data_IF_786131456825
#
_entry.id   IF_786131456825
#
_cell.length_a   1.000
_cell.length_b   1.000
_cell.length_c   1.000
_cell.angle_alpha   90.00
_cell.angle_beta   90.00
_cell.angle_gamma   90.00
#
_symmetry.space_group_name_H-M   'P 1'
#
loop_
_entity.id
_entity.type
_entity.pdbx_description
1 polymer ?
#
# COMPACT_ATOMS: atom_id res chain seq x y z
N UNK A 1 -25.11 18.07 -4.74
CA UNK A 1 -24.98 16.60 -4.03
C UNK A 1 -24.03 15.30 -5.21
N UNK A 2 -22.96 15.05 -4.98
CA UNK A 2 -22.11 14.45 -5.61
C UNK A 2 -23.10 12.95 -6.06
N UNK A 3 -23.21 12.92 -7.55
CA UNK A 3 -23.47 11.67 -7.72
C UNK A 3 -22.37 10.19 -8.06
N UNK A 4 -22.29 9.20 -7.17
CA UNK A 4 -21.83 8.28 -7.05
C UNK A 4 -21.53 7.52 -8.43
N UNK A 5 -20.42 7.08 -9.02
CA UNK A 5 -20.38 6.61 -10.09
C UNK A 5 -19.11 5.54 -10.08
N UNK A 6 -19.33 4.26 -10.78
CA UNK A 6 -18.23 3.38 -10.70
C UNK A 6 -18.50 2.95 -12.31
N UNK A 7 -17.51 2.03 -12.48
CA UNK A 7 -16.69 1.25 -13.48
C UNK A 7 -16.26 0.31 -13.33
N UNK A 8 -16.46 -0.98 -13.12
CA UNK A 8 -16.07 -2.62 -12.33
C UNK A 8 -16.17 -3.64 -13.53
N UNK A 9 -14.79 -3.77 -14.00
CA UNK A 9 -14.55 -4.91 -15.16
C UNK A 9 -14.07 -5.96 -14.30
N UNK A 10 -14.67 -6.97 -14.95
CA UNK A 10 -13.93 -8.14 -14.32
C UNK A 10 -14.01 -9.37 -15.26
N UNK A 11 -12.90 -10.08 -15.61
CA UNK A 11 -12.72 -11.18 -16.91
C UNK A 11 -13.33 -10.63 -18.28
N UNK A 12 -13.28 -8.89 -18.40
CA UNK A 12 -13.55 -8.44 -19.35
C UNK A 12 -15.00 -8.39 -19.33
N UNK A 13 -16.20 -8.63 -18.07
CA UNK A 13 -17.49 -8.25 -18.18
C UNK A 13 -17.30 -7.09 -17.25
N UNK A 14 -18.31 -5.66 -17.82
CA UNK A 14 -18.27 -5.19 -16.98
C UNK A 14 -19.54 -5.63 -16.19
N UNK A 15 -19.96 -4.72 -15.10
CA UNK A 15 -20.92 -4.27 -13.73
C UNK A 15 -21.53 -3.07 -13.91
N UNK A 16 -22.82 -3.03 -14.21
CA UNK A 16 -23.90 -1.77 -14.16
C UNK A 16 -24.02 -1.37 -13.10
N UNK A 17 -23.37 -2.03 -11.57
CA UNK A 17 -23.62 -1.70 -10.32
C UNK A 17 -23.17 -2.83 -9.09
N UNK A 18 -23.10 -2.13 -8.13
CA UNK A 18 -22.06 -3.20 -7.05
C UNK A 18 -22.69 -2.79 -5.67
N UNK A 19 -22.93 -3.70 -5.17
CA UNK A 19 -23.17 -3.32 -3.45
C UNK A 19 -22.33 -2.85 -2.76
N UNK A 20 -21.52 -3.36 -2.77
CA UNK A 20 -20.17 -2.19 -1.86
C UNK A 20 -18.34 -2.47 -2.89
N UNK A 21 -17.76 -1.95 -2.21
CA UNK A 21 -16.71 -2.13 -2.80
C UNK A 21 -15.61 -1.70 -1.40
N UNK A 22 -14.41 -2.22 -1.10
CA UNK A 22 -13.14 -2.17 0.06
C UNK A 22 -12.11 -2.57 -0.67
N UNK A 23 -11.36 -1.19 -0.95
CA UNK A 23 -9.79 -1.46 -1.18
C UNK A 23 -9.17 -0.71 -0.22
N UNK A 24 -8.00 -1.96 -0.37
CA UNK A 24 -7.02 -1.82 0.59
C UNK A 24 -5.44 -1.60 0.32
N UNK A 25 -4.80 -0.44 0.61
CA UNK A 25 -3.29 -0.37 0.62
C UNK A 25 -2.68 -0.28 1.52
N UNK A 26 -1.18 -0.80 1.15
CA UNK A 26 -0.35 -0.15 2.70
C UNK A 26 0.91 -0.64 2.46
N UNK A 27 1.86 0.35 2.46
CA UNK A 27 3.16 0.32 2.69
C UNK A 27 4.08 -0.76 3.60
N UNK A 28 3.00 -1.28 4.17
CA UNK A 28 3.42 -3.03 5.34
C UNK A 28 2.99 -4.14 4.47
N UNK A 29 2.21 -4.11 3.61
CA UNK A 29 1.48 -4.84 3.07
C UNK A 29 2.09 -5.29 1.41
N UNK A 30 2.86 -6.95 1.35
CA UNK A 30 2.93 -7.26 0.16
C UNK A 30 2.18 -6.95 -1.16
N UNK A 31 0.84 -6.88 -0.68
CA UNK A 31 -0.42 -7.03 -1.80
C UNK A 31 -1.37 -5.79 -1.07
N UNK A 32 -1.66 -4.65 -2.62
CA UNK A 32 -3.18 -4.56 -2.63
C UNK A 32 -4.32 -5.38 -2.23
N UNK A 33 -5.34 -5.21 -1.57
CA UNK A 33 -6.68 -6.16 -1.88
C UNK A 33 -7.72 -5.30 -2.42
N UNK A 34 -8.77 -5.64 -2.55
CA UNK A 34 -10.29 -5.56 -2.96
C UNK A 34 -11.04 -6.49 -2.90
N UNK A 35 -11.87 -5.86 -2.28
CA UNK A 35 -13.21 -6.46 -2.17
C UNK A 35 -14.53 -6.28 -2.95
N UNK A 36 -14.69 -6.79 -3.63
CA UNK A 36 -16.49 -6.40 -4.85
C UNK A 36 -17.64 -7.19 -4.17
N UNK A 37 -18.57 -6.88 -3.69
CA UNK A 37 -19.76 -7.39 -3.45
C UNK A 37 -20.97 -6.89 -4.27
N UNK A 38 -21.27 -8.10 -5.07
CA UNK A 38 -22.59 -8.15 -6.07
C UNK A 38 -23.74 -8.81 -6.15
N UNK A 39 -24.81 -8.53 -6.48
CA UNK A 39 -26.02 -9.83 -6.75
C UNK A 39 -25.56 -10.94 -7.32
N UNK A 40 -25.87 -12.07 -6.76
CA UNK A 40 -26.01 -13.36 -6.61
C UNK A 40 -26.23 -14.10 -8.29
N UNK A 41 -27.12 -12.87 -8.86
CA UNK A 41 -27.69 -13.24 -10.39
C UNK A 41 -27.67 -11.75 -10.65
N UNK A 42 -27.71 -11.93 -11.87
CA UNK A 42 -27.42 -10.26 -12.80
C UNK A 42 -27.77 -10.87 -13.84
N UNK A 43 -28.31 -9.79 -14.83
CA UNK A 43 -28.52 -9.88 -16.41
C UNK A 43 -27.18 -9.62 -17.16
N UNK A 44 -26.80 -10.73 -17.98
CA UNK A 44 -25.90 -10.38 -18.90
C UNK A 44 -26.64 -9.57 -20.16
N UNK A 45 -25.82 -8.91 -20.72
CA UNK A 45 -26.22 -8.25 -22.08
C UNK A 45 -24.88 -8.35 -23.26
N UNK A 46 -24.82 -9.13 -23.80
CA UNK A 46 -24.39 -9.28 -24.72
C UNK A 46 -24.39 -8.61 -26.19
N UNK A 47 -23.78 -8.42 -27.04
CA UNK A 47 -24.28 -7.13 -28.59
C UNK A 47 -24.82 -8.51 -29.25
N UNK A 48 -26.02 -8.59 -29.97
CA UNK A 48 -26.46 -9.60 -31.31
C UNK A 48 -27.05 -11.07 -30.19
N UNK A 49 -27.07 -10.96 -28.80
CA UNK A 49 -27.41 -11.97 -28.31
C UNK A 49 -28.89 -11.77 -27.43
N UNK A 50 -29.71 -12.59 -27.19
CA UNK A 50 -30.64 -12.49 -26.17
C UNK A 50 -30.12 -11.68 -24.67
N UNK A 51 -30.89 -11.04 -23.84
CA UNK A 51 -30.99 -10.82 -22.61
C UNK A 51 -30.87 -12.32 -21.36
N UNK A 52 -29.85 -12.39 -21.13
CA UNK A 52 -30.13 -13.43 -20.11
C UNK A 52 -29.59 -13.59 -19.25
N UNK A 53 -30.38 -13.99 -17.86
CA UNK A 53 -29.60 -13.99 -16.36
C UNK A 53 -29.17 -15.03 -16.24
N UNK A 54 -28.34 -14.82 -15.22
CA UNK A 54 -27.15 -15.74 -14.68
C UNK A 54 -26.26 -15.43 -13.68
N UNK A 55 -26.32 -16.83 -13.09
CA UNK A 55 -25.59 -16.97 -11.66
C UNK A 55 -23.98 -16.16 -11.83
N UNK A 56 -23.78 -15.19 -11.13
CA UNK A 56 -22.50 -14.49 -11.22
C UNK A 56 -21.14 -15.47 -10.87
N UNK A 57 -21.71 -15.90 -10.02
CA UNK A 57 -20.60 -17.09 -9.72
C UNK A 57 -19.77 -17.92 -10.92
N UNK A 58 -20.72 -18.26 -11.79
CA UNK A 58 -20.73 -18.97 -12.80
C UNK A 58 -19.45 -18.46 -14.09
N UNK A 59 -19.90 -17.26 -14.00
CA UNK A 59 -19.34 -16.04 -15.05
C UNK A 59 -17.88 -15.70 -14.43
N UNK A 60 -17.23 -15.68 -13.62
CA UNK A 60 -16.39 -15.38 -12.88
C UNK A 60 -15.19 -16.27 -12.48
N UNK A 61 -14.02 -16.07 -12.84
CA UNK A 61 -12.76 -17.05 -12.71
C UNK A 61 -11.39 -16.74 -11.78
N UNK A 62 -11.15 -17.58 -10.80
CA UNK A 62 -9.81 -17.35 -10.25
C UNK A 62 -8.52 -17.05 -11.17
N UNK A 63 -7.96 -15.39 -11.29
CA UNK A 63 -7.61 -15.26 -11.80
C UNK A 63 -7.77 -14.25 -13.20
N UNK A 64 -9.24 -14.21 -13.34
CA UNK A 64 -9.61 -13.13 -13.93
C UNK A 64 -9.06 -11.67 -13.55
N UNK A 65 -8.78 -10.85 -15.07
CA UNK A 65 -8.48 -9.58 -14.37
C UNK A 65 -9.62 -8.69 -13.61
N UNK A 66 -9.29 -7.67 -12.86
CA UNK A 66 -9.87 -6.66 -12.51
C UNK A 66 -9.59 -5.33 -12.70
N UNK A 67 -10.70 -4.25 -13.24
CA UNK A 67 -10.23 -3.07 -12.84
C UNK A 67 -11.33 -2.69 -12.46
N UNK A 68 -11.21 -1.69 -11.02
CA UNK A 68 -12.44 -0.80 -10.20
C UNK A 68 -11.78 0.57 -10.83
N UNK A 69 -13.02 1.19 -11.13
CA UNK A 69 -12.53 2.61 -11.68
C UNK A 69 -14.00 3.49 -10.20
N UNK A 70 -13.46 4.08 -9.68
CA UNK A 70 -14.70 4.92 -8.47
C UNK A 70 -14.66 6.74 -8.79
N UNK A 71 -15.71 7.36 -8.80
CA UNK A 71 -15.66 8.79 -8.75
C UNK A 71 -16.94 9.17 -8.64
N UNK A 72 -17.37 10.68 -9.27
CA UNK A 72 -17.93 11.08 -8.74
C UNK A 72 -18.68 11.87 -10.51
N UNK A 73 -19.71 12.29 -10.05
CA UNK A 73 -20.52 13.13 -11.75
C UNK A 73 -19.58 12.64 -12.81
N UNK A 74 -19.54 11.10 -13.05
CA UNK A 74 -18.98 10.66 -14.34
C UNK A 74 -17.23 10.86 -14.30
N UNK A 75 -16.64 11.53 -13.35
CA UNK A 75 -15.42 11.72 -13.65
C UNK A 75 -14.93 10.78 -12.50
N UNK A 76 -14.10 9.50 -13.36
CA UNK A 76 -13.75 7.99 -12.44
C UNK A 76 -11.90 8.08 -12.61
N UNK A 77 -11.88 7.56 -11.09
CA UNK A 77 -10.20 7.44 -11.00
C UNK A 77 -10.03 6.13 -11.50
N UNK A 78 -9.01 4.99 -11.73
CA UNK A 78 -8.58 3.77 -11.47
C UNK A 78 -8.08 3.89 -9.52
N UNK A 79 -9.36 3.26 -9.09
CA UNK A 79 -8.88 2.46 -7.77
C UNK A 79 -8.09 1.44 -7.45
N UNK A 80 -8.10 0.53 -8.17
CA UNK A 80 -7.59 -0.79 -8.27
C UNK A 80 -7.11 -1.49 -9.73
N UNK A 81 -6.36 -2.22 -9.96
CA UNK A 81 -6.28 -3.22 -11.10
C UNK A 81 -5.49 -4.69 -10.43
N UNK A 82 -6.12 -5.66 -10.86
CA UNK A 82 -5.62 -6.53 -10.24
C UNK A 82 -6.41 -8.24 -10.55
N UNK A 83 -6.46 -9.17 -9.90
CA UNK A 83 -7.02 -10.33 -10.00
C UNK A 83 -7.94 -11.17 -9.02
N UNK A 84 -8.78 -11.30 -9.86
CA UNK A 84 -9.58 -12.54 -8.83
C UNK A 84 -9.18 -13.21 -8.02
N UNK A 85 -8.64 -13.33 -7.29
CA UNK A 85 -7.72 -14.18 -5.80
C UNK A 85 -8.77 -15.43 -5.05
N UNK A 86 -9.89 -14.74 -5.20
CA UNK A 86 -11.38 -15.99 -4.56
C UNK A 86 -12.92 -15.11 -4.63
N UNK A 87 -13.61 -16.29 -4.82
CA UNK A 87 -15.34 -16.15 -4.73
C UNK A 87 -15.39 -16.87 -3.61
N UNK A 88 -16.31 -15.91 -2.59
CA UNK A 88 -16.59 -16.59 -1.52
C UNK A 88 -18.47 -16.41 -1.58
N UNK A 89 -18.86 -17.91 -1.87
CA UNK A 89 -20.13 -17.93 -2.09
C UNK A 89 -21.30 -17.45 -0.98
N UNK A 90 -21.56 -16.02 -0.74
CA UNK A 90 -22.57 -15.78 -0.14
C UNK A 90 -23.54 -14.94 -0.45
N UNK A 91 -24.86 -14.21 0.13
CA UNK A 91 -25.27 -13.04 -0.40
C UNK A 91 -25.17 -12.00 0.26
N UNK A 92 -25.06 -10.89 -0.66
CA UNK A 92 -24.65 -10.72 -1.76
C UNK A 92 -23.18 -11.89 -1.87
N UNK A 93 -23.05 -11.96 -3.54
CA UNK A 93 -21.55 -12.38 -3.72
C UNK A 93 -20.62 -11.55 -3.49
N UNK A 94 -19.37 -12.25 -3.09
CA UNK A 94 -18.21 -11.49 -2.36
C UNK A 94 -16.50 -12.25 -3.16
N UNK A 95 -16.63 -11.00 -3.73
CA UNK A 95 -15.51 -11.33 -4.67
C UNK A 95 -14.02 -10.82 -4.17
N UNK A 96 -12.88 -11.42 -3.80
CA UNK A 96 -11.76 -11.01 -3.10
C UNK A 96 -10.94 -10.89 -4.54
N UNK A 97 -10.24 -9.99 -4.51
CA UNK A 97 -8.96 -9.39 -5.54
C UNK A 97 -7.62 -9.46 -4.61
N UNK A 98 -6.74 -9.32 -5.45
CA UNK A 98 -5.70 -8.86 -5.26
C UNK A 98 -4.73 -8.41 -6.23
N UNK A 99 -4.01 -7.51 -6.05
CA UNK A 99 -2.95 -6.74 -7.21
C UNK A 99 -2.26 -7.69 -7.97
N UNK A 100 -1.11 -7.16 -8.41
CA UNK A 100 -0.16 -7.76 -9.64
C UNK A 100 0.48 -8.63 -8.63
N UNK A 101 0.68 -8.91 -6.97
CA UNK A 101 1.25 -9.85 -6.17
C UNK A 101 0.53 -11.13 -6.57
N UNK A 102 -0.57 -11.05 -6.90
CA UNK A 102 -1.36 -12.57 -7.10
C UNK A 102 -0.89 -13.25 -8.52
N UNK A 103 -0.16 -12.59 -9.20
CA UNK A 103 0.47 -13.41 -10.29
C UNK A 103 1.95 -14.05 -9.69
N UNK A 104 2.49 -13.01 -8.53
CA UNK A 104 4.17 -13.13 -7.92
C UNK A 104 4.27 -15.18 -7.51
N UNK A 105 2.59 -15.53 -6.86
CA UNK A 105 2.66 -16.76 -6.27
C UNK A 105 2.55 -17.52 -7.47
N UNK A 106 2.36 -17.65 -8.50
CA UNK A 106 2.18 -18.66 -9.26
C UNK A 106 3.75 -18.35 -10.48
N UNK A 107 4.46 -17.57 -10.26
CA UNK A 107 5.94 -17.53 -11.01
C UNK A 107 7.07 -17.90 -10.50
N UNK A 108 7.77 -18.88 -10.43
CA UNK A 108 9.08 -19.16 -9.83
C UNK A 108 9.96 -18.46 -10.67
N UNK A 109 11.34 -18.29 -9.69
CA UNK A 109 12.26 -18.18 -9.92
C UNK A 109 13.46 -18.60 -9.56
N UNK A 110 14.75 -18.90 -10.02
CA UNK A 110 15.86 -19.01 -9.64
C UNK A 110 16.97 -18.27 -9.84
N UNK A 111 17.64 -17.45 -8.90
CA UNK A 111 18.52 -16.82 -8.77
C UNK A 111 20.17 -17.37 -7.88
N UNK A 112 21.18 -16.34 -8.18
CA UNK A 112 22.13 -16.92 -7.63
C UNK A 112 23.19 -15.89 -7.86
N UNK A 113 24.48 -15.60 -6.41
CA UNK A 113 25.39 -14.73 -7.07
C UNK A 113 25.27 -13.57 -6.72
N UNK A 114 25.81 -12.59 -7.18
CA UNK A 114 26.06 -11.09 -6.69
C UNK A 114 25.06 -10.62 -7.93
N UNK A 115 23.82 -9.57 -7.11
CA UNK A 115 22.98 -9.19 -8.34
C UNK A 115 22.59 -7.87 -6.96
N UNK A 116 21.83 -6.86 -8.07
CA UNK A 116 21.15 -5.38 -7.64
C UNK A 116 19.67 -5.78 -7.43
N UNK A 117 19.40 -4.56 -6.25
CA UNK A 117 17.82 -5.23 -6.01
C UNK A 117 17.01 -4.54 -7.30
N UNK A 118 17.32 -4.07 -7.99
CA UNK A 118 16.36 -3.36 -9.29
C UNK A 118 16.97 -5.04 -10.17
N UNK A 119 17.84 -5.77 -10.67
CA UNK A 119 17.92 -7.05 -10.94
C UNK A 119 17.20 -8.10 -10.49
N UNK A 120 17.37 -8.22 -9.07
CA UNK A 120 16.15 -8.63 -8.30
C UNK A 120 14.49 -8.95 -9.07
N UNK A 121 14.18 -7.78 -9.08
CA UNK A 121 12.75 -7.15 -9.56
C UNK A 121 12.77 -7.41 -10.97
N UNK A 122 13.69 -7.02 -11.95
CA UNK A 122 13.99 -7.70 -13.38
C UNK A 122 13.91 -9.39 -13.74
N UNK A 123 14.51 -9.83 -12.80
CA UNK A 123 15.35 -10.97 -13.21
C UNK A 123 13.27 -12.06 -12.92
N UNK A 124 12.66 -11.29 -11.78
CA UNK A 124 10.89 -11.76 -11.33
C UNK A 124 10.26 -11.45 -12.34
N UNK A 125 10.57 -10.73 -13.70
CA UNK A 125 9.59 -10.48 -14.32
C UNK A 125 8.92 -9.15 -14.16
N UNK A 126 9.37 -8.46 -12.93
CA UNK A 126 8.43 -7.33 -12.70
C UNK A 126 8.85 -5.49 -13.21
N UNK A 127 8.44 -4.91 -13.38
CA UNK A 127 8.51 -3.64 -13.44
C UNK A 127 8.77 -3.13 -12.01
N UNK A 128 10.81 -2.27 -12.37
CA UNK A 128 10.75 -1.40 -10.96
C UNK A 128 9.92 -0.42 -11.06
N UNK A 129 9.19 0.32 -9.62
CA UNK A 129 8.84 1.66 -9.63
C UNK A 129 9.73 2.27 -8.91
N UNK A 130 9.93 1.70 -8.18
CA UNK A 130 11.52 2.89 -7.23
C UNK A 130 12.32 1.23 -6.20
N UNK A 131 14.04 1.72 -6.42
CA UNK A 131 14.49 0.54 -5.21
C UNK A 131 15.47 1.24 -4.79
N UNK A 132 16.00 0.68 -3.64
CA UNK A 132 16.97 0.96 -3.25
C UNK A 132 18.11 0.52 -3.40
N UNK A 133 19.42 1.33 -3.66
CA UNK A 133 20.86 1.36 -4.11
C UNK A 133 21.45 0.04 -3.26
N UNK A 134 20.55 -1.18 -3.31
CA UNK A 134 21.28 -1.88 -2.58
C UNK A 134 22.08 -2.93 -3.96
N UNK A 135 23.05 -3.34 -2.86
CA UNK A 135 24.18 -4.72 -4.02
C UNK A 135 23.33 -5.83 -2.65
N UNK A 136 23.50 -6.83 -3.81
CA UNK A 136 23.55 -8.01 -2.96
C UNK A 136 24.61 -9.04 -2.95
N UNK A 137 25.09 -9.15 -2.51
CA UNK A 137 26.54 -10.10 -2.98
C UNK A 137 26.01 -11.73 -2.66
N UNK A 138 25.07 -12.28 -2.31
CA UNK A 138 25.08 -13.60 -2.23
C UNK A 138 23.33 -13.67 -1.87
N UNK A 139 22.84 -13.69 -2.90
CA UNK A 139 21.39 -13.61 -3.08
C UNK A 139 21.29 -15.06 -3.84
N UNK A 140 20.77 -15.84 -3.18
CA UNK A 140 20.25 -17.57 -3.60
C UNK A 140 18.61 -17.69 -3.14
N UNK A 141 18.29 -18.06 -4.83
CA UNK A 141 16.90 -18.67 -4.70
C UNK A 141 16.53 -19.60 -5.34
N UNK A 142 16.74 -20.82 -5.15
CA UNK A 142 16.80 -21.73 -5.30
C UNK A 142 14.84 -22.42 -6.23
N UNK A 143 14.57 -22.12 -7.00
CA UNK A 143 13.00 -22.38 -7.80
C UNK A 143 11.82 -21.93 -6.46
N UNK A 144 11.99 -20.84 -6.10
CA UNK A 144 11.47 -20.15 -5.19
C UNK A 144 9.68 -19.31 -6.19
N UNK A 145 8.92 -19.41 -5.71
CA UNK A 145 7.40 -18.27 -5.60
C UNK A 145 8.32 -17.17 -5.97
N UNK A 146 7.89 -15.86 -6.66
CA UNK A 146 8.66 -14.67 -6.79
C UNK A 146 7.78 -13.95 -5.63
N UNK A 147 6.75 -14.00 -4.99
CA UNK A 147 6.38 -13.87 -3.39
C UNK A 147 6.93 -14.22 -2.77
N UNK A 148 7.46 -15.49 -2.55
CA UNK A 148 8.56 -15.44 -1.40
C UNK A 148 9.80 -14.53 -1.43
N UNK A 149 10.30 -14.40 -2.56
CA UNK A 149 11.34 -13.42 -3.03
C UNK A 149 11.09 -12.12 -2.53
N UNK A 150 10.51 -11.64 -2.97
CA UNK A 150 9.53 -10.49 -2.22
C UNK A 150 9.55 -10.09 -1.34
N UNK A 151 8.51 -11.53 -0.60
CA UNK A 151 8.90 -11.78 1.54
C UNK A 151 9.98 -11.48 1.72
N UNK A 152 10.89 -12.36 1.33
CA UNK A 152 12.77 -12.23 1.76
C UNK A 152 13.06 -11.09 1.80
N UNK A 153 12.77 -10.13 0.67
CA UNK A 153 12.92 -8.86 0.63
C UNK A 153 12.95 -7.69 1.66
N UNK A 154 11.39 -8.11 1.92
CA UNK A 154 11.09 -7.27 3.28
C UNK A 154 11.49 -7.93 4.42
N UNK A 155 11.33 -9.16 4.77
CA UNK A 155 12.10 -9.78 5.61
C UNK A 155 13.16 -9.53 6.72
N UNK A 156 14.28 -9.78 5.18
CA UNK A 156 15.64 -10.04 5.90
C UNK A 156 16.31 -8.81 5.61
N UNK A 157 15.34 -7.97 4.76
CA UNK A 157 16.66 -6.12 4.68
C UNK A 157 15.42 -5.53 4.83
N UNK A 158 14.54 -5.78 5.61
CA UNK A 158 13.68 -4.20 6.58
C UNK A 158 12.97 -3.77 5.33
N UNK A 159 13.36 -3.89 3.87
CA UNK A 159 12.27 -3.09 3.07
C UNK A 159 10.52 -2.96 3.14
N UNK A 160 10.68 -1.85 2.74
CA UNK A 160 8.91 -1.74 2.37
C UNK A 160 8.44 -2.03 0.73
N UNK A 161 8.14 -3.42 0.81
CA UNK A 161 8.06 -4.32 -1.06
C UNK A 161 6.50 -4.16 -0.78
N UNK A 162 5.79 -3.31 -1.86
CA UNK A 162 4.45 -3.11 -2.44
C UNK A 162 4.35 -2.58 -3.61
N UNK A 163 3.20 -2.74 -4.34
CA UNK A 163 2.86 -2.61 -5.62
C UNK A 163 2.57 -0.76 -5.83
N UNK A 164 2.60 -0.49 -6.56
CA UNK A 164 2.01 0.79 -6.44
C UNK A 164 0.84 1.29 -7.67
N UNK A 165 0.04 2.29 -7.86
CA UNK A 165 -1.65 1.82 -8.44
C UNK A 165 -1.04 1.69 -10.62
N UNK A 166 0.32 1.49 -11.08
CA UNK A 166 0.50 1.82 -11.77
C UNK A 166 0.85 -0.02 -12.17
N UNK A 167 0.80 -0.85 -11.12
CA UNK A 167 1.60 -1.97 -10.71
C UNK A 167 3.13 -2.01 -10.65
N UNK A 168 3.94 -1.33 -10.77
CA UNK A 168 5.22 -1.39 -10.69
C UNK A 168 5.64 -1.56 -9.11
N UNK A 169 6.75 -2.34 -8.99
CA UNK A 169 6.99 -2.62 -7.69
C UNK A 169 7.95 -1.82 -6.63
N UNK A 170 7.41 -1.09 -5.96
CA UNK A 170 8.19 -0.47 -4.53
C UNK A 170 9.23 -1.35 -3.75
N UNK A 171 10.78 -1.53 -4.07
CA UNK A 171 11.14 -1.87 -3.01
C UNK A 171 12.51 -0.95 -2.43
N UNK A 172 12.47 -0.43 -1.17
CA UNK A 172 13.18 0.35 -0.71
C UNK A 172 13.20 0.62 1.08
N UNK A 173 13.81 1.56 1.38
CA UNK A 173 14.06 1.65 2.92
C UNK A 173 12.24 2.39 3.06
N UNK A 174 11.98 2.13 4.10
CA UNK A 174 10.17 2.73 4.79
C UNK A 174 10.57 4.34 4.77
N UNK A 175 9.38 5.20 4.08
CA UNK A 175 9.44 6.13 3.42
C UNK A 175 10.55 6.97 2.95
N UNK A 176 11.19 6.25 2.02
CA UNK A 176 12.38 7.19 0.95
C UNK A 176 11.48 7.38 -0.24
N UNK A 177 10.08 6.81 -0.54
CA UNK A 177 9.83 7.58 -1.36
C UNK A 177 8.95 8.48 -1.58
N UNK A 178 8.77 9.64 -2.18
CA UNK A 178 7.84 11.01 -2.08
C UNK A 178 7.13 10.80 -3.67
N UNK A 179 5.97 10.48 -3.31
CA UNK A 179 5.21 10.88 -4.63
C UNK A 179 4.45 11.99 -4.84
N UNK A 180 3.22 12.38 -5.36
CA UNK A 180 2.70 13.64 -5.44
C UNK A 180 2.00 13.42 -4.13
N UNK A 181 1.86 15.10 -4.02
CA UNK A 181 1.62 15.71 -2.55
C UNK A 181 -0.24 15.96 -2.54
N UNK A 182 -1.06 15.01 -1.58
CA UNK A 182 -2.31 15.45 -1.53
C UNK A 182 -2.62 16.90 -0.66
N UNK A 183 -3.11 17.46 -0.74
CA UNK A 183 -3.39 18.72 0.06
C UNK A 183 -4.94 18.60 0.87
N UNK A 184 -5.13 18.32 2.23
CA UNK A 184 -6.52 18.39 2.89
C UNK A 184 -6.05 19.41 4.08
N UNK A 185 -7.49 20.15 3.78
CA UNK A 185 -7.36 21.30 4.77
C UNK A 185 -8.57 20.24 5.30
N UNK A 186 -8.27 20.47 7.38
CA UNK A 186 -9.35 20.43 8.11
C UNK A 186 -10.58 21.25 8.17
N UNK A 187 -11.95 20.73 7.94
CA UNK A 187 -13.35 21.02 7.98
C UNK A 187 -13.56 21.89 6.87
N UNK A 188 -12.65 21.35 5.62
CA UNK A 188 -13.32 21.75 4.47
C UNK A 188 -12.66 20.20 3.25
N UNK A 189 -12.04 19.35 3.17
CA UNK A 189 -12.37 18.57 2.38
C UNK A 189 -12.10 17.23 3.29
N UNK A 190 -11.35 17.26 4.30
CA UNK A 190 -11.57 16.17 5.41
C UNK A 190 -13.49 16.13 5.91
N UNK A 191 -13.54 14.81 6.06
CA UNK A 191 -15.03 14.69 6.57
C UNK A 191 -14.77 14.75 7.80
N UNK A 192 -13.92 13.54 8.41
CA UNK A 192 -13.74 13.24 9.79
C UNK A 192 -12.35 12.86 9.95
N UNK A 193 -12.08 13.66 11.46
CA UNK A 193 -10.76 14.14 11.90
C UNK A 193 -10.54 13.24 13.62
N UNK A 194 -11.36 12.14 13.61
CA UNK A 194 -11.63 12.13 14.99
C UNK A 194 -10.64 11.12 15.68
N UNK A 195 -9.95 10.32 14.49
CA UNK A 195 -8.73 9.28 14.89
C UNK A 195 -7.34 10.40 14.62
N UNK A 196 -7.72 11.48 14.28
CA UNK A 196 -5.98 12.44 14.07
C UNK A 196 -5.75 12.86 15.64
N UNK A 197 -4.77 12.50 15.91
CA UNK A 197 -4.25 13.15 17.28
C UNK A 197 -3.04 13.86 16.67
N UNK A 198 -2.98 15.07 17.75
CA UNK A 198 -1.90 16.19 17.67
C UNK A 198 -0.36 15.36 19.11
N UNK A 199 0.76 15.39 18.30
CA UNK A 199 1.30 14.29 19.17
C UNK A 199 2.28 15.52 19.79
N UNK A 200 3.45 15.78 20.81
CA UNK A 200 4.10 16.14 21.16
C UNK A 200 5.33 15.63 20.93
N UNK A 201 6.64 15.79 20.48
CA UNK A 201 8.06 15.06 20.27
C UNK A 201 8.49 14.68 21.56
N UNK A 202 8.21 15.45 22.95
CA UNK A 202 8.68 15.12 23.98
C UNK A 202 7.41 13.82 25.11
N UNK A 203 6.58 13.29 24.09
CA UNK A 203 5.69 12.98 24.59
C UNK A 203 6.14 11.51 23.53
N UNK A 204 6.51 11.49 22.76
CA UNK A 204 6.61 10.08 21.80
C UNK A 204 8.29 9.40 22.37
N UNK A 205 7.47 8.00 23.11
CA UNK A 205 8.55 7.17 23.68
C UNK A 205 8.64 6.03 22.68
N UNK A 206 9.48 6.37 21.73
CA UNK A 206 10.33 5.60 20.91
C UNK A 206 12.20 4.61 21.34
N UNK A 207 11.46 3.77 20.95
CA UNK A 207 13.02 2.80 20.92
C UNK A 207 13.88 2.52 19.74
N UNK A 208 14.21 3.02 19.04
CA UNK A 208 14.54 2.10 17.49
C UNK A 208 16.12 1.11 17.96
N UNK A 209 15.60 -0.03 17.33
CA UNK A 209 16.59 -1.28 16.63
C UNK A 209 16.89 -1.17 15.87
N UNK A 210 18.14 -0.40 15.59
CA UNK A 210 18.95 -0.22 14.13
C UNK A 210 19.55 -1.67 13.78
N UNK A 211 19.47 -2.17 13.10
CA UNK A 211 19.99 -3.88 12.50
C UNK A 211 20.84 -3.44 11.01
N UNK A 212 22.18 -3.38 11.33
CA UNK A 212 23.02 -3.40 10.20
C UNK A 212 23.56 -4.74 9.42
N UNK A 213 23.41 -5.19 8.13
CA UNK A 213 23.31 -6.76 7.55
C UNK A 213 24.84 -6.21 6.76
N UNK A 214 25.73 -6.79 7.27
CA UNK A 214 26.94 -6.59 6.25
C UNK A 214 27.02 -7.27 4.70
N UNK A 215 27.98 -7.35 4.17
CA UNK A 215 28.23 -8.35 2.99
C UNK A 215 28.11 -9.70 3.18
N UNK A 216 29.21 -10.11 3.95
CA UNK A 216 29.70 -11.78 4.46
C UNK A 216 27.82 -11.97 5.26
N UNK A 217 26.93 -11.26 5.65
CA UNK A 217 26.03 -11.96 5.99
C UNK A 217 25.72 -11.61 7.71
N UNK A 218 26.80 -10.99 8.19
CA UNK A 218 27.32 -11.08 10.04
C UNK A 218 26.52 -9.26 10.02
N UNK A 219 25.30 -9.63 11.54
CA UNK A 219 24.63 -8.39 11.73
C UNK A 219 24.90 -7.78 12.70
N UNK A 220 24.88 -6.55 12.77
CA UNK A 220 25.83 -5.67 13.85
C UNK A 220 24.05 -4.81 14.48
N UNK A 221 23.65 -4.62 15.45
CA UNK A 221 22.51 -3.96 15.99
C UNK A 221 23.31 -2.85 17.22
N UNK A 222 22.16 -2.08 17.02
CA UNK A 222 22.41 -0.92 18.34
C UNK A 222 20.82 -0.37 18.63
N UNK A 223 20.63 -0.20 20.11
CA UNK A 223 19.53 -0.14 20.28
C UNK A 223 19.77 1.86 21.23
N UNK A 224 18.85 2.79 20.40
CA UNK A 224 19.03 4.16 20.67
C UNK A 224 17.20 4.67 21.60
N UNK A 225 17.03 5.45 22.44
CA UNK A 225 15.58 5.56 22.89
C UNK A 225 15.68 5.47 24.15
N UNK A 226 14.59 5.57 24.22
CA UNK A 226 13.38 5.09 25.68
C UNK A 226 14.02 3.58 26.03
N UNK A 227 13.83 3.36 27.34
CA UNK A 227 13.90 2.02 27.96
C UNK A 227 12.17 1.35 27.59
N UNK A 228 11.41 2.09 28.13
CA UNK A 228 9.77 1.76 28.23
C UNK A 228 9.45 2.18 26.86
N UNK A 229 9.98 2.81 25.70
CA UNK A 229 9.57 3.02 24.19
C UNK A 229 9.15 1.73 23.91
N UNK A 230 8.43 2.47 22.80
CA UNK A 230 7.68 1.32 21.98
C UNK A 230 9.24 0.89 20.47
N UNK A 231 9.57 -0.04 20.53
CA UNK A 231 10.14 -0.71 19.59
C UNK A 231 10.20 -0.99 18.69
N UNK A 232 11.19 -0.34 17.80
CA UNK A 232 10.90 -0.06 15.96
C UNK A 232 12.05 -0.50 15.48
N UNK A 233 12.34 -1.65 14.54
CA UNK A 233 13.16 -1.97 14.12
C UNK A 233 13.03 -1.29 13.32
N UNK A 234 15.05 -0.72 12.31
CA UNK A 234 14.98 -0.19 11.43
C UNK A 234 16.29 -1.20 10.82
N UNK A 235 16.52 -1.37 9.11
CA UNK A 235 17.47 -2.32 8.79
C UNK A 235 18.55 -0.45 7.97
N UNK A 236 20.11 -1.15 7.78
CA UNK A 236 21.32 0.00 7.76
C UNK A 236 21.91 -0.68 6.69
N UNK A 237 22.23 -0.16 5.35
CA UNK A 237 22.97 -0.73 4.51
C UNK A 237 24.02 -0.15 4.35
N UNK A 238 25.39 -0.53 3.78
CA UNK A 238 26.84 0.26 4.02
C UNK A 238 27.38 1.00 5.13
N UNK A 239 26.95 0.19 6.12
CA UNK A 239 27.17 0.98 8.06
C UNK A 239 28.37 0.27 7.88
N UNK A 240 29.63 1.21 8.10
CA UNK A 240 30.91 1.04 8.58
C UNK A 240 31.25 0.50 9.30
N UNK A 241 30.69 0.70 10.74
CA UNK A 241 30.72 0.26 12.27
C UNK A 241 29.93 0.96 13.07
N UNK A 242 30.15 0.26 13.95
CA UNK A 242 28.53 0.43 15.09
C UNK A 242 28.31 1.54 15.46
N UNK A 243 28.99 2.61 15.30
CA UNK A 243 29.49 3.95 15.81
C UNK A 243 28.62 4.75 15.05
N UNK A 244 29.05 4.74 13.82
CA UNK A 244 28.02 5.12 12.65
C UNK A 244 26.58 4.56 12.35
N UNK A 245 26.49 2.95 12.89
CA UNK A 245 25.15 2.26 12.95
C UNK A 245 24.37 3.55 13.96
N UNK A 246 24.91 3.47 15.31
CA UNK A 246 23.99 4.20 16.43
C UNK A 246 23.92 5.87 16.21
N UNK A 247 24.60 6.61 15.12
CA UNK A 247 24.22 7.45 14.63
C UNK A 247 22.87 8.00 13.75
N UNK A 248 23.12 7.17 12.96
CA UNK A 248 21.75 6.53 12.26
C UNK A 248 20.80 5.98 12.99
N UNK A 249 20.96 5.49 13.85
CA UNK A 249 19.58 5.23 15.05
C UNK A 249 19.29 6.08 15.51
N UNK A 250 19.87 7.44 16.18
CA UNK A 250 19.71 8.39 16.64
C UNK A 250 18.86 9.52 15.61
N UNK A 251 19.41 9.73 14.55
CA UNK A 251 19.05 10.58 13.09
C UNK A 251 17.48 9.93 13.35
N UNK A 252 17.25 8.70 13.03
CA UNK A 252 15.96 8.11 12.80
C UNK A 252 15.00 8.13 14.36
N UNK A 253 15.63 8.32 14.95
CA UNK A 253 14.92 8.77 16.35
C UNK A 253 13.98 9.82 16.55
N UNK A 254 15.25 10.90 15.94
CA UNK A 254 14.64 12.43 16.12
C UNK A 254 13.87 12.29 14.92
N UNK A 255 14.12 11.74 13.85
CA UNK A 255 12.71 11.97 12.37
C UNK A 255 11.28 11.66 12.82
N UNK A 256 11.43 10.41 13.71
CA UNK A 256 10.60 9.82 14.42
C UNK A 256 9.47 10.51 15.67
N UNK A 257 10.40 11.66 16.59
CA UNK A 257 9.99 12.02 17.46
C UNK A 257 9.79 14.03 16.96
N UNK A 258 8.73 13.94 16.56
CA UNK A 258 7.81 15.47 16.61
C UNK A 258 7.16 15.98 16.93
N UNK A 259 6.60 17.31 16.60
CA UNK A 259 5.52 17.97 17.06
C UNK A 259 4.48 17.87 15.66
N UNK A 260 3.20 16.63 15.86
CA UNK A 260 2.58 16.95 14.57
C UNK A 260 1.56 16.10 14.61
N UNK A 261 0.58 15.79 13.95
CA UNK A 261 -0.13 15.33 13.07
C UNK A 261 -0.19 13.25 13.39
N UNK A 262 -0.65 12.15 13.91
CA UNK A 262 -1.05 11.35 14.03
C UNK A 262 -1.87 10.28 13.80
N UNK A 263 -2.35 9.45 12.86
CA UNK A 263 -3.67 9.20 12.96
C UNK A 263 -4.35 8.82 11.40
N UNK A 264 -5.51 8.72 11.85
CA UNK A 264 -5.94 8.47 10.39
C UNK A 264 -7.30 10.15 9.99
N UNK A 265 -7.55 10.30 8.83
CA UNK A 265 -8.87 10.87 8.58
C UNK A 265 -9.44 10.37 7.44
N UNK A 266 -10.58 10.74 7.23
CA UNK A 266 -11.44 10.31 6.34
C UNK A 266 -11.75 11.56 5.59
N UNK A 267 -12.01 10.98 3.99
CA UNK A 267 -12.02 12.26 3.23
C UNK A 267 -13.00 11.86 2.36
N UNK A 268 -13.24 12.21 1.06
CA UNK A 268 -13.83 11.93 0.09
C UNK A 268 -13.29 11.34 -1.32
N UNK A 269 -13.47 10.90 -2.15
CA UNK A 269 -12.96 9.92 -3.30
C UNK A 269 -11.33 11.29 -3.88
N UNK A 270 -12.06 12.23 -3.84
CA UNK A 270 -11.03 13.52 -4.41
C UNK A 270 -10.33 14.22 -3.42
N UNK A 271 -9.31 14.57 -3.12
CA UNK A 271 -8.32 14.02 -4.31
C UNK A 271 -7.87 12.59 -3.84
N UNK A 272 -7.42 12.18 -4.98
CA UNK A 272 -6.59 10.66 -4.94
C UNK A 272 -5.38 10.58 -4.17
N UNK A 273 -5.46 9.63 -3.27
CA UNK A 273 -4.40 9.01 -2.72
C UNK A 273 -4.03 7.51 -2.36
N UNK A 274 -2.79 7.22 -2.63
CA UNK A 274 -2.24 6.09 -2.39
C UNK A 274 -0.92 6.13 -1.23
N UNK A 275 -0.50 4.89 -0.95
CA UNK A 275 0.66 4.88 -0.07
C UNK A 275 2.03 5.48 -0.87
N UNK A 276 2.67 5.93 0.02
CA UNK A 276 4.07 6.38 -0.77
C UNK A 276 3.61 7.96 -1.25
N UNK A 277 2.77 8.10 -0.98
CA UNK A 277 2.36 10.10 -1.52
C UNK A 277 2.61 10.84 -0.21
N UNK A 278 2.55 11.93 -0.31
CA UNK A 278 2.82 12.77 0.63
C UNK A 278 1.42 13.41 0.86
N UNK A 279 0.50 13.65 2.05
CA UNK A 279 -0.50 14.59 2.93
C UNK A 279 -0.15 16.29 3.33
N UNK A 280 -0.42 17.02 2.92
CA UNK A 280 -0.33 18.04 3.20
C UNK A 280 -1.84 18.73 4.02
N UNK A 281 -1.72 18.89 5.65
CA UNK A 281 -2.37 19.04 6.46
C UNK A 281 -2.52 20.48 6.73
N UNK A 282 -3.83 21.05 6.47
CA UNK A 282 -3.77 22.40 6.77
C UNK A 282 -5.19 22.68 7.61
N UNK A 283 -4.46 23.11 8.38
CA UNK A 283 -5.77 23.85 10.22
C UNK A 283 -5.62 25.33 9.90
N UNK A 284 -6.58 25.61 9.53
CA UNK A 284 -7.00 27.21 9.91
C UNK A 284 -7.17 27.65 11.01
N UNK A 285 -7.65 27.27 11.71
CA UNK A 285 -7.92 27.62 13.52
C UNK A 285 -6.61 27.29 14.15
N UNK A 286 -5.57 26.40 13.25
CA UNK A 286 -4.80 25.83 14.60
C UNK A 286 -3.14 26.03 13.11
N UNK A 287 -2.71 27.15 12.82
CA UNK A 287 -2.27 26.73 11.71
C UNK A 287 -0.59 26.24 11.93
N UNK A 288 -0.01 26.44 13.44
CA UNK A 288 0.87 25.49 13.95
C UNK A 288 1.44 24.36 13.86
N UNK A 289 -0.25 23.87 13.45
CA UNK A 289 -0.30 22.31 13.55
C UNK A 289 -0.18 21.69 11.75
N UNK A 290 -0.12 22.92 11.00
CA UNK A 290 0.02 22.27 9.59
C UNK A 290 1.30 21.68 9.14
N UNK A 291 1.54 20.59 8.52
CA UNK A 291 2.81 20.27 8.02
C UNK A 291 2.71 18.92 7.29
N UNK A 292 3.54 18.16 5.97
CA UNK A 292 3.28 17.37 5.34
C UNK A 292 3.98 15.67 6.18
N UNK A 293 3.02 14.99 5.49
CA UNK A 293 3.08 13.61 6.31
C UNK A 293 3.00 12.69 5.22
N UNK A 294 3.97 11.59 4.99
CA UNK A 294 3.81 10.44 4.51
C UNK A 294 2.69 9.55 4.82
N UNK A 295 2.12 9.28 3.57
CA UNK A 295 0.54 8.12 3.63
C UNK A 295 1.27 6.68 3.86
N UNK A 296 0.96 5.96 4.45
CA UNK A 296 1.19 4.75 5.36
C UNK A 296 0.30 3.96 4.51
N UNK A 297 -0.53 4.04 4.86
CA UNK A 297 -1.82 3.22 4.05
C UNK A 297 -3.47 4.29 3.73
N UNK A 298 -4.07 3.09 3.02
CA UNK A 298 -5.27 4.31 2.21
C UNK A 298 -6.24 2.98 2.35
N UNK A 299 -7.48 3.49 2.58
CA UNK A 299 -8.27 2.14 2.21
C UNK A 299 -9.64 2.88 1.68
N UNK A 300 -10.31 2.66 0.73
CA UNK A 300 -11.44 2.98 -0.12
C UNK A 300 -12.79 2.47 -0.03
N UNK A 301 -13.72 2.82 0.51
CA UNK A 301 -14.94 2.45 0.05
C UNK A 301 -15.95 2.63 -0.80
N UNK A 302 -17.00 2.17 -1.45
CA UNK A 302 -17.65 2.77 -2.05
C UNK A 302 -18.57 1.60 -2.18
N UNK A 303 -20.11 2.45 -1.76
CA UNK A 303 -21.66 1.32 -2.25
C UNK A 303 -22.98 2.50 -1.56
N UNK A 304 -23.64 1.54 -1.08
CA UNK A 304 -24.84 1.96 -0.42
C UNK A 304 -24.90 2.88 0.80
N UNK A 305 -23.77 2.83 1.23
CA UNK A 305 -23.48 3.85 2.33
C UNK A 305 -22.90 5.36 1.84
N UNK A 306 -22.18 5.48 0.85
CA UNK A 306 -21.62 6.61 0.05
C UNK A 306 -19.61 5.79 -0.20
N UNK A 307 -19.31 6.86 -0.47
CA UNK A 307 -18.09 6.50 -1.09
C UNK A 307 -17.03 7.51 0.17
N UNK A 308 -15.54 6.75 0.56
CA UNK A 308 -15.05 6.99 1.45
C UNK A 308 -13.85 6.95 1.30
N UNK A 309 -12.67 7.78 1.32
CA UNK A 309 -10.85 7.20 1.48
C UNK A 309 -10.64 7.76 3.16
N UNK A 310 -10.42 6.83 3.42
CA UNK A 310 -8.87 7.05 5.31
C UNK A 310 -7.79 6.71 4.89
N UNK A 311 -7.41 7.70 5.01
CA UNK A 311 -5.96 7.55 4.94
C UNK A 311 -5.29 8.11 6.00
N UNK A 312 -4.21 6.63 6.24
CA UNK A 312 -3.83 7.01 7.60
C UNK A 312 -2.11 7.63 7.25
N UNK A 313 -1.52 8.41 8.09
CA UNK A 313 -0.29 9.62 7.83
C UNK A 313 0.20 8.77 8.97
N UNK A 314 1.57 9.09 8.76
CA UNK A 314 2.67 8.27 9.55
C UNK A 314 3.72 9.66 9.86
N UNK A 315 4.88 9.46 9.06
CA UNK A 315 6.48 10.11 9.48
C UNK A 315 5.58 11.46 9.05
N UNK A 316 6.25 12.83 9.65
CA UNK A 316 6.11 14.30 9.54
C UNK A 316 7.42 14.21 8.66
N UNK A 317 7.41 15.01 7.32
CA UNK A 317 8.06 15.47 6.51
C UNK A 317 8.64 16.92 6.51
#
# INVERSE_FOLDING_TARGET
MFALCSEITIGGKKFGGVHDVRIKRSIYELAATATVKVPVTAVLKQAGKPVTEVEVAKEIKTGDPVEIRLGYDGILNTEFKGYVKQLNLKTPLEIVCEDAFYLCRKQSVTLSGKTTLTDVIGKCGLTAGYTAKLALESFQVPNKPVSWVLAKLKKDYGLSVFFDPEGRVYAAEPFKMVGDTVKYRLRYNVIRDDDLKYQLAEDVKLKIKAVCIYRDGTKVEAKIGAEDGTEKTMYFYDVKDQAELAALAQAELKRHSYDGYSGKIQTFLVPFAAPGMLAELEDEVYAYRNGRYYIESVETTFGTSGARRSVEIGLKV
#
